data_IF_307053471176
#
_entry.id   IF_307053471176
#
_cell.length_a   1.000
_cell.length_b   1.000
_cell.length_c   1.000
_cell.angle_alpha   90.00
_cell.angle_beta   90.00
_cell.angle_gamma   90.00
#
_symmetry.space_group_name_H-M   'P 1'
#
loop_
_entity.id
_entity.type
_entity.pdbx_description
1 polymer ?
#
# COMPACT_ATOMS: atom_id res chain seq x y z
N UNK A 1 -21.42 -20.38 -17.26
CA UNK A 1 -20.07 -20.01 -18.00
C UNK A 1 -19.93 -18.78 -18.52
N UNK A 2 -18.83 -18.12 -17.18
CA UNK A 2 -18.14 -16.94 -17.39
C UNK A 2 -16.56 -17.31 -17.45
N UNK A 3 -16.08 -16.12 -18.83
CA UNK A 3 -14.29 -16.24 -18.31
C UNK A 3 -14.04 -15.81 -19.85
N UNK A 4 -14.96 -15.22 -20.86
CA UNK A 4 -14.47 -14.10 -22.08
C UNK A 4 -14.27 -12.95 -22.29
N UNK A 5 -15.43 -11.98 -21.53
CA UNK A 5 -14.42 -10.79 -21.12
C UNK A 5 -13.55 -10.55 -20.20
N UNK A 6 -13.63 -10.83 -19.46
CA UNK A 6 -12.41 -10.40 -18.38
C UNK A 6 -10.98 -10.41 -18.96
N UNK A 7 -10.57 -11.64 -20.16
CA UNK A 7 -9.77 -11.99 -20.54
C UNK A 7 -9.44 -10.83 -21.55
N UNK A 8 -10.19 -9.95 -21.77
CA UNK A 8 -10.15 -8.76 -22.92
C UNK A 8 -9.85 -7.59 -22.46
N UNK A 9 -9.92 -7.65 -20.80
CA UNK A 9 -8.87 -6.42 -20.17
C UNK A 9 -7.81 -6.60 -19.86
N UNK A 10 -7.42 -8.17 -19.34
CA UNK A 10 -6.06 -8.52 -19.16
C UNK A 10 -4.96 -8.89 -19.69
N UNK A 11 -5.31 -8.28 -20.91
CA UNK A 11 -4.07 -9.15 -22.15
C UNK A 11 -3.49 -7.41 -22.46
N UNK A 12 -3.89 -6.29 -22.00
CA UNK A 12 -3.28 -5.31 -21.83
C UNK A 12 -1.98 -4.86 -21.25
N UNK A 13 -0.77 -5.94 -21.05
CA UNK A 13 0.40 -5.31 -20.69
C UNK A 13 0.99 -4.43 -21.27
N UNK A 14 0.92 -3.55 -20.61
CA UNK A 14 1.90 -1.90 -20.87
C UNK A 14 3.33 -2.83 -21.09
N UNK A 15 3.56 -3.40 -21.91
CA UNK A 15 5.46 -3.54 -22.74
C UNK A 15 4.82 -4.53 -23.99
N UNK A 16 5.74 -4.57 -25.33
CA UNK A 16 6.08 -4.43 -26.87
C UNK A 16 5.10 -5.08 -27.44
N UNK A 17 5.13 -4.72 -28.55
CA UNK A 17 4.51 -5.06 -29.70
C UNK A 17 3.99 -6.34 -29.82
N UNK A 18 2.71 -6.64 -29.35
CA UNK A 18 2.11 -7.64 -30.42
C UNK A 18 0.77 -7.29 -30.50
N UNK A 19 0.64 -7.36 -31.28
CA UNK A 19 -1.21 -6.78 -32.55
C UNK A 19 -2.12 -7.83 -31.87
N UNK A 20 -3.46 -7.60 -31.04
CA UNK A 20 -4.55 -8.11 -30.87
C UNK A 20 -5.10 -8.73 -32.08
N UNK A 21 -5.32 -10.46 -31.94
CA UNK A 21 -5.85 -10.88 -33.21
C UNK A 21 -7.14 -10.73 -33.92
N UNK A 22 -7.78 -9.74 -33.34
CA UNK A 22 -8.41 -9.15 -34.27
C UNK A 22 -7.98 -7.82 -35.24
N UNK A 23 -6.82 -7.38 -35.41
CA UNK A 23 -6.13 -6.43 -36.32
C UNK A 23 -6.53 -4.66 -35.70
N UNK A 24 -7.25 -5.07 -34.68
CA UNK A 24 -7.23 -3.29 -34.49
C UNK A 24 -6.54 -2.30 -33.76
N UNK A 25 -5.30 -2.06 -34.34
CA UNK A 25 -4.13 -1.30 -33.73
C UNK A 25 -4.42 -0.19 -33.59
N UNK A 26 -4.76 -0.05 -32.14
CA UNK A 26 -4.88 0.83 -31.18
C UNK A 26 -3.95 2.27 -31.44
N UNK A 27 -4.72 3.69 -32.07
CA UNK A 27 -3.43 4.60 -32.53
C UNK A 27 -3.13 5.20 -31.43
N UNK A 28 -2.34 6.28 -31.76
CA UNK A 28 -2.17 7.56 -30.38
C UNK A 28 -2.79 8.42 -29.92
N UNK A 29 -4.49 8.76 -31.09
CA UNK A 29 -5.19 9.50 -30.30
C UNK A 29 -6.14 8.80 -29.69
N UNK A 30 -6.75 7.22 -29.30
CA UNK A 30 -7.11 6.77 -28.84
C UNK A 30 -7.24 7.09 -27.54
N UNK A 31 -6.28 7.48 -27.02
CA UNK A 31 -5.62 7.63 -25.88
C UNK A 31 -5.92 8.51 -24.48
N UNK A 32 -6.54 9.67 -25.41
CA UNK A 32 -6.85 10.85 -24.92
C UNK A 32 -8.42 11.13 -25.55
N UNK A 33 -8.97 10.40 -25.55
CA UNK A 33 -10.57 10.43 -25.55
C UNK A 33 -11.48 10.51 -24.19
N UNK A 34 -12.03 11.20 -24.45
CA UNK A 34 -13.72 11.24 -23.31
C UNK A 34 -14.28 10.07 -22.96
N UNK A 35 -15.16 9.74 -21.64
CA UNK A 35 -15.80 8.98 -22.22
C UNK A 35 -17.34 8.95 -22.32
N UNK A 36 -17.35 10.29 -23.61
CA UNK A 36 -18.41 10.65 -24.14
C UNK A 36 -18.23 10.06 -25.83
N UNK A 37 -17.25 9.92 -26.16
CA UNK A 37 -16.48 9.64 -27.09
C UNK A 37 -16.01 7.97 -27.30
N UNK A 38 -15.62 7.41 -26.33
CA UNK A 38 -15.79 5.77 -25.98
C UNK A 38 -17.64 5.49 -26.33
N UNK A 39 -18.22 6.26 -26.16
CA UNK A 39 -20.11 6.09 -25.42
C UNK A 39 -20.57 5.82 -27.18
N UNK A 40 -20.15 6.58 -28.05
CA UNK A 40 -20.30 6.84 -29.71
C UNK A 40 -20.36 5.39 -30.58
N UNK A 41 -18.50 5.33 -29.87
CA UNK A 41 -17.94 4.52 -31.06
C UNK A 41 -18.18 2.74 -30.41
N UNK A 42 -19.14 2.39 -29.16
CA UNK A 42 -19.83 1.37 -28.56
C UNK A 42 -21.34 1.47 -29.14
N UNK A 43 -21.83 2.69 -29.82
CA UNK A 43 -22.99 2.71 -30.10
C UNK A 43 -23.17 2.19 -31.70
N UNK A 44 -22.57 2.25 -32.34
CA UNK A 44 -22.00 1.51 -33.72
C UNK A 44 -21.55 0.32 -34.02
N UNK A 45 -20.95 -0.22 -32.81
CA UNK A 45 -20.68 -1.78 -32.49
C UNK A 45 -22.34 -2.10 -32.11
N UNK A 46 -23.35 -1.50 -31.52
CA UNK A 46 -24.03 -2.40 -30.83
C UNK A 46 -24.72 -3.53 -31.70
N UNK A 47 -24.51 -3.39 -33.33
CA UNK A 47 -25.68 -3.84 -34.24
C UNK A 47 -24.34 -5.40 -34.46
N UNK A 48 -23.67 -5.47 -33.92
CA UNK A 48 -23.06 -6.79 -33.95
C UNK A 48 -22.79 -7.35 -32.50
N UNK A 49 -23.92 -8.42 -31.71
CA UNK A 49 -23.17 -9.28 -31.19
C UNK A 49 -23.39 -8.89 -29.36
N UNK A 50 -24.31 -9.03 -28.73
CA UNK A 50 -24.78 -9.74 -27.60
C UNK A 50 -24.11 -9.92 -26.49
N UNK A 51 -23.33 -8.45 -25.85
CA UNK A 51 -21.99 -8.49 -24.69
C UNK A 51 -22.23 -7.18 -24.13
N UNK A 52 -23.00 -7.41 -22.90
CA UNK A 52 -23.39 -6.04 -22.05
C UNK A 52 -24.74 -5.46 -22.79
N UNK A 53 -25.69 -5.82 -22.08
CA UNK A 53 -27.35 -5.58 -22.32
C UNK A 53 -27.58 -4.20 -22.02
N UNK A 54 -27.33 -3.65 -21.42
CA UNK A 54 -27.36 -2.02 -21.10
C UNK A 54 -26.38 -1.53 -20.10
N UNK A 55 -26.36 0.09 -20.38
CA UNK A 55 -25.45 1.22 -20.68
C UNK A 55 -25.14 1.03 -18.83
N UNK A 56 -25.82 0.58 -18.01
CA UNK A 56 -26.16 0.38 -16.32
C UNK A 56 -24.58 -0.40 -16.58
N UNK A 57 -25.37 -1.72 -16.82
CA UNK A 57 -24.02 -2.98 -16.44
C UNK A 57 -22.31 -2.55 -16.56
N UNK A 58 -22.59 -1.95 -18.22
CA UNK A 58 -21.16 -1.42 -18.25
C UNK A 58 -20.10 -0.59 -17.38
N UNK A 59 -21.25 0.99 -17.14
CA UNK A 59 -20.75 1.92 -16.38
C UNK A 59 -20.51 1.15 -14.75
N UNK A 60 -20.96 0.13 -14.10
CA UNK A 60 -20.84 -0.62 -13.05
C UNK A 60 -19.60 -1.26 -13.28
N UNK A 61 -19.27 -2.16 -14.36
CA UNK A 61 -18.25 -2.70 -14.61
C UNK A 61 -17.27 -1.65 -14.72
N UNK A 62 -16.83 -0.58 -15.78
CA UNK A 62 -15.80 0.41 -15.40
C UNK A 62 -15.30 0.87 -14.14
N UNK A 63 -16.78 1.42 -13.13
CA UNK A 63 -16.39 1.92 -11.82
C UNK A 63 -16.27 0.84 -10.91
N UNK A 64 -16.02 -0.30 -10.82
CA UNK A 64 -15.08 -1.21 -10.62
C UNK A 64 -13.60 -1.53 -10.81
N UNK A 65 -13.12 -1.39 -12.04
CA UNK A 65 -12.18 -1.52 -12.86
C UNK A 65 -11.19 -0.13 -12.09
N UNK A 66 -11.79 0.87 -12.52
CA UNK A 66 -11.45 2.30 -12.13
C UNK A 66 -10.84 2.14 -10.55
N UNK A 67 -11.71 1.60 -9.77
CA UNK A 67 -11.72 1.45 -8.07
C UNK A 67 -10.65 0.17 -8.14
N UNK A 68 -10.36 -0.51 -8.28
CA UNK A 68 -9.27 -1.79 -8.16
C UNK A 68 -7.74 -1.13 -8.65
N UNK A 69 -7.77 -0.42 -9.79
CA UNK A 69 -7.04 0.19 -10.06
C UNK A 69 -6.28 1.24 -9.45
N UNK A 70 -7.09 2.02 -9.34
CA UNK A 70 -6.59 3.02 -7.92
C UNK A 70 -6.18 2.20 -6.83
N UNK A 71 -6.62 1.21 -6.36
CA UNK A 71 -6.64 0.48 -5.02
C UNK A 71 -5.33 -0.13 -5.23
N UNK A 72 -4.90 -0.68 -6.27
CA UNK A 72 -3.70 -1.36 -6.74
C UNK A 72 -2.44 -0.19 -6.42
N UNK A 73 -2.66 0.91 -6.83
CA UNK A 73 -1.96 1.93 -7.15
C UNK A 73 -1.49 2.64 -5.30
N UNK A 74 -2.33 2.77 -5.11
CA UNK A 74 -2.06 3.16 -3.74
C UNK A 74 -1.78 1.82 -2.84
N UNK A 75 -2.22 0.91 -2.80
CA UNK A 75 -1.36 -0.15 -2.07
C UNK A 75 0.61 -0.39 -2.45
N UNK A 76 0.55 -0.14 -3.84
CA UNK A 76 2.00 0.22 -4.24
C UNK A 76 2.52 1.17 -4.01
N UNK A 77 2.01 2.30 -3.67
CA UNK A 77 2.53 3.70 -3.22
C UNK A 77 3.03 3.48 -1.93
N UNK A 78 1.94 2.79 -1.06
CA UNK A 78 2.23 2.85 0.55
C UNK A 78 3.68 1.51 0.82
N UNK A 79 3.50 0.44 0.29
CA UNK A 79 4.46 -0.04 -0.01
C UNK A 79 5.62 0.15 -0.33
N UNK A 80 6.21 1.28 -1.17
CA UNK A 80 6.93 1.65 -1.55
C UNK A 80 7.42 2.70 -0.53
N UNK A 81 6.56 3.73 0.04
CA UNK A 81 6.29 4.24 1.53
C UNK A 81 6.89 3.78 2.39
N UNK A 82 6.41 2.84 2.73
CA UNK A 82 6.97 1.51 4.15
C UNK A 82 8.44 1.36 4.16
N UNK A 83 8.65 1.10 2.83
CA UNK A 83 9.91 0.39 2.49
C UNK A 83 11.15 1.89 2.84
N UNK A 84 11.08 2.46 2.45
CA UNK A 84 11.60 4.35 2.07
C UNK A 84 11.64 4.50 3.89
N UNK A 85 10.61 4.35 4.44
CA UNK A 85 10.20 5.37 5.88
C UNK A 85 11.07 3.95 6.54
N UNK A 86 11.19 2.76 6.10
CA UNK A 86 11.97 1.87 7.05
C UNK A 86 13.22 1.57 6.70
N UNK A 87 14.16 2.35 5.77
CA UNK A 87 15.26 2.27 5.14
C UNK A 87 15.85 3.65 6.14
N UNK A 88 15.00 4.44 6.42
CA UNK A 88 15.42 5.85 6.41
C UNK A 88 15.75 5.93 8.13
N UNK A 89 14.28 5.20 8.83
CA UNK A 89 14.11 5.04 10.07
C UNK A 89 15.92 3.80 10.72
N UNK A 90 16.47 2.83 9.70
CA UNK A 90 17.53 1.98 10.36
C UNK A 90 18.66 3.02 10.01
N UNK A 91 18.98 3.85 9.00
CA UNK A 91 19.97 4.63 8.29
C UNK A 91 20.09 5.73 9.82
N UNK A 92 19.10 6.07 10.17
CA UNK A 92 18.94 6.94 11.17
C UNK A 92 19.50 6.26 12.59
N UNK A 93 19.12 5.36 13.02
CA UNK A 93 19.58 3.90 13.84
C UNK A 93 20.70 4.12 13.69
N UNK A 94 21.87 4.19 12.47
CA UNK A 94 22.89 3.41 12.69
C UNK A 94 24.18 4.87 11.95
N UNK A 95 23.27 6.14 12.38
CA UNK A 95 24.12 6.96 12.04
C UNK A 95 24.52 8.19 12.86
N UNK A 96 23.20 8.34 13.49
CA UNK A 96 22.50 9.78 14.65
C UNK A 96 23.29 8.62 15.77
N UNK A 97 23.68 9.33 17.21
CA UNK A 97 23.80 9.06 18.03
C UNK A 97 22.80 9.53 19.10
N UNK A 98 22.47 8.50 19.91
CA UNK A 98 21.33 8.76 20.82
C UNK A 98 19.87 8.48 20.08
N UNK A 99 20.02 7.68 18.95
CA UNK A 99 18.72 7.58 18.42
C UNK A 99 18.00 6.33 19.08
N UNK A 100 16.92 6.38 19.62
CA UNK A 100 15.89 5.05 20.18
C UNK A 100 15.02 5.05 19.68
N UNK A 101 14.30 4.10 19.69
CA UNK A 101 12.84 4.04 18.62
C UNK A 101 12.39 3.10 19.94
N UNK A 102 12.58 2.63 20.80
CA UNK A 102 11.98 1.59 21.96
C UNK A 102 12.43 2.67 23.41
N UNK A 103 11.55 3.97 23.34
CA UNK A 103 11.91 4.70 24.37
C UNK A 103 9.78 4.70 24.77
N UNK A 104 9.59 5.10 26.16
CA UNK A 104 9.02 5.49 27.05
C UNK A 104 9.26 6.92 27.54
N UNK A 105 8.82 8.24 27.55
CA UNK A 105 9.03 9.26 28.54
C UNK A 105 10.21 9.42 28.23
N UNK A 106 10.51 9.75 27.04
CA UNK A 106 12.48 9.38 27.27
C UNK A 106 13.26 8.93 27.88
N UNK A 107 13.25 8.28 28.32
CA UNK A 107 13.72 6.36 28.60
C UNK A 107 13.89 5.90 27.80
N UNK A 108 14.65 4.95 27.61
CA UNK A 108 15.09 3.21 27.00
C UNK A 108 14.40 2.56 27.76
N UNK A 109 13.27 1.65 26.87
CA UNK A 109 12.04 0.60 27.39
C UNK A 109 13.57 0.08 28.29
N UNK A 110 14.20 -0.90 27.08
CA UNK A 110 15.11 -1.44 27.40
C UNK A 110 16.72 -1.06 27.26
N UNK A 111 17.40 -0.83 28.38
CA UNK A 111 18.90 -0.27 28.19
C UNK A 111 20.03 -1.25 27.88
N UNK A 112 19.40 -2.58 27.93
CA UNK A 112 20.19 -3.41 27.32
C UNK A 112 20.43 -3.48 25.51
N UNK A 113 19.61 -2.86 24.90
CA UNK A 113 18.71 -3.37 23.59
C UNK A 113 20.00 -1.86 22.58
N UNK A 114 20.80 -1.72 22.32
CA UNK A 114 21.77 -1.07 21.66
C UNK A 114 20.98 -0.49 20.55
N UNK A 115 21.44 0.50 20.49
CA UNK A 115 20.84 1.11 19.10
C UNK A 115 21.04 0.25 17.81
N UNK A 116 21.94 -0.10 17.36
CA UNK A 116 22.80 -1.01 16.68
C UNK A 116 21.75 -2.29 16.54
N UNK A 117 21.48 -3.16 17.94
CA UNK A 117 20.73 -4.10 18.06
C UNK A 117 19.20 -3.64 17.46
N UNK A 118 18.56 -2.47 17.56
CA UNK A 118 17.48 -1.53 17.46
C UNK A 118 17.20 -2.18 15.97
N UNK A 119 18.11 -1.83 15.06
CA UNK A 119 18.43 -1.03 13.59
C UNK A 119 18.15 -3.09 13.11
N UNK A 120 19.38 -4.07 13.70
CA UNK A 120 19.13 -5.28 13.03
C UNK A 120 17.47 -5.75 13.51
N UNK A 121 17.15 -5.62 14.63
CA UNK A 121 15.80 -6.06 14.57
C UNK A 121 14.36 -5.40 13.87
N UNK A 122 14.73 -4.47 13.27
CA UNK A 122 14.10 -3.91 12.85
C UNK A 122 14.31 -4.59 11.16
N UNK A 123 15.47 -4.99 10.60
CA UNK A 123 15.62 -5.49 9.29
C UNK A 123 15.29 -6.99 9.51
N UNK A 124 15.54 -7.69 10.79
CA UNK A 124 14.56 -9.20 10.79
C UNK A 124 13.26 -9.27 10.40
N UNK A 125 12.56 -7.92 10.83
CA UNK A 125 11.14 -8.06 11.17
C UNK A 125 10.68 -8.05 12.63
N UNK A 126 11.78 -8.39 13.46
CA UNK A 126 11.14 -8.54 14.69
C UNK A 126 10.61 -7.79 15.56
N UNK A 127 11.15 -6.19 15.12
CA UNK A 127 10.42 -5.08 15.60
C UNK A 127 10.09 -4.64 14.04
N UNK A 128 8.71 -3.65 14.58
CA UNK A 128 8.02 -3.05 13.21
C UNK A 128 7.86 -1.36 13.91
N UNK A 129 8.17 -0.18 13.00
CA UNK A 129 8.48 0.91 13.14
C UNK A 129 7.12 1.50 12.93
N UNK A 130 6.89 2.44 14.09
CA UNK A 130 5.24 3.12 14.26
C UNK A 130 5.51 4.74 13.88
N UNK A 131 5.07 5.16 13.07
CA UNK A 131 4.48 6.43 12.40
C UNK A 131 3.67 7.37 13.04
N UNK A 132 3.65 7.73 14.22
CA UNK A 132 3.08 8.65 14.84
C UNK A 132 2.85 10.12 14.06
N UNK A 133 2.06 10.07 13.45
CA UNK A 133 1.75 11.48 12.69
C UNK A 133 1.39 12.12 13.87
N UNK A 134 0.30 12.46 14.31
CA UNK A 134 -0.19 12.95 15.08
C UNK A 134 0.45 13.85 16.28
N UNK A 135 1.75 13.07 16.51
CA UNK A 135 2.76 13.90 17.72
C UNK A 135 4.02 13.88 17.19
N UNK A 136 4.19 14.16 15.59
CA UNK A 136 5.42 13.94 14.83
C UNK A 136 6.55 12.95 15.37
N UNK A 137 6.42 11.85 15.66
CA UNK A 137 7.19 10.60 16.70
C UNK A 137 7.29 9.30 15.95
N UNK A 138 8.50 8.48 15.67
CA UNK A 138 8.54 7.63 15.32
C UNK A 138 8.94 6.75 16.95
N UNK A 139 8.54 5.31 16.49
CA UNK A 139 8.61 4.63 17.70
C UNK A 139 8.81 3.10 17.33
N UNK A 140 8.91 2.14 17.73
CA UNK A 140 8.77 0.58 17.44
C UNK A 140 8.48 -0.42 18.46
N UNK A 141 7.57 -1.38 17.63
CA UNK A 141 6.90 -2.32 18.69
C UNK A 141 7.21 -3.54 18.42
N UNK A 142 7.47 -4.83 19.53
CA UNK A 142 7.78 -5.86 18.74
C UNK A 142 6.74 -6.38 18.10
N UNK A 143 6.99 -7.53 16.86
CA UNK A 143 6.33 -7.42 15.78
C UNK A 143 5.38 -8.85 16.35
N UNK A 144 5.95 -9.11 17.20
CA UNK A 144 5.24 -10.82 18.27
C UNK A 144 5.20 -10.46 19.53
N UNK A 145 3.80 -10.48 20.08
CA UNK A 145 3.60 -9.74 21.20
C UNK A 145 3.43 -10.84 22.32
N UNK A 146 3.98 -12.72 22.19
CA UNK A 146 4.30 -13.26 22.97
C UNK A 146 5.47 -13.46 23.80
N UNK A 147 6.21 -12.85 23.01
CA UNK A 147 7.87 -12.92 23.80
C UNK A 147 8.09 -12.40 25.15
N UNK A 148 9.13 -12.54 25.49
CA UNK A 148 9.36 -12.13 27.13
C UNK A 148 9.60 -10.47 27.50
N UNK A 149 10.14 -9.90 26.51
CA UNK A 149 10.66 -8.32 26.26
C UNK A 149 8.98 -7.86 26.06
N UNK A 150 8.29 -8.39 25.59
CA UNK A 150 6.63 -7.83 25.12
C UNK A 150 5.49 -7.95 26.33
N UNK A 151 6.41 -8.85 27.61
CA UNK A 151 5.49 -8.96 28.82
C UNK A 151 6.16 -7.98 29.65
N UNK A 152 7.11 -7.12 29.29
CA UNK A 152 7.66 -5.98 30.44
C UNK A 152 6.52 -5.03 30.65
N UNK A 153 6.23 -4.91 32.50
CA UNK A 153 5.01 -4.05 32.67
C UNK A 153 5.13 -2.56 31.84
N UNK A 154 6.50 -2.20 31.83
CA UNK A 154 6.69 -0.16 31.03
C UNK A 154 6.46 -0.38 29.55
N UNK A 155 6.56 -1.86 28.95
CA UNK A 155 6.53 -2.04 27.81
C UNK A 155 4.92 -1.84 26.82
N UNK A 156 3.96 -3.09 28.30
CA UNK A 156 2.78 -2.84 28.49
C UNK A 156 2.06 -1.36 28.54
N UNK A 157 2.34 -0.66 29.36
CA UNK A 157 2.03 0.98 29.32
C UNK A 157 2.20 1.34 28.27
N UNK A 158 3.50 1.38 27.38
CA UNK A 158 3.81 1.75 26.35
C UNK A 158 3.36 1.67 25.09
N UNK A 159 2.82 0.61 24.65
CA UNK A 159 2.12 -0.03 24.13
C UNK A 159 0.41 0.05 24.16
N UNK A 160 0.05 0.48 25.01
CA UNK A 160 -1.33 0.64 25.28
C UNK A 160 -1.33 2.31 24.82
N UNK A 161 -0.48 2.93 24.96
CA UNK A 161 -0.77 3.89 24.21
C UNK A 161 -0.07 4.86 23.20
N UNK A 162 0.69 3.56 22.69
CA UNK A 162 0.94 3.93 20.81
C UNK A 162 -0.43 3.45 19.91
N UNK A 163 -1.18 2.05 20.72
CA UNK A 163 -2.21 1.86 20.38
C UNK A 163 -3.37 2.72 20.32
N UNK A 164 -3.66 3.08 21.67
CA UNK A 164 -4.36 4.84 21.35
C UNK A 164 -3.76 5.61 20.42
N UNK A 165 -2.92 6.22 20.36
CA UNK A 165 -2.62 7.12 19.48
C UNK A 165 -2.83 6.68 17.87
N UNK A 166 -2.54 5.50 17.52
CA UNK A 166 -2.58 4.92 15.95
C UNK A 166 -4.24 4.99 15.58
N UNK A 167 -5.00 4.97 16.24
CA UNK A 167 -6.56 5.34 16.26
C UNK A 167 -7.27 6.33 16.30
N UNK A 168 -6.08 7.69 16.42
CA UNK A 168 -6.84 8.66 16.56
C UNK A 168 -6.65 9.28 15.09
N UNK A 169 -5.94 9.01 14.25
CA UNK A 169 -5.34 9.31 12.69
C UNK A 169 -5.16 8.37 12.05
N UNK A 170 -5.72 8.43 11.11
CA UNK A 170 -5.35 7.78 9.73
C UNK A 170 -4.18 7.73 8.79
N UNK A 171 -3.06 8.84 9.51
CA UNK A 171 -2.09 8.99 8.92
C UNK A 171 -0.71 8.22 9.84
N UNK A 172 -1.46 7.86 11.29
CA UNK A 172 -0.66 7.12 11.80
C UNK A 172 -0.75 5.59 11.30
N UNK A 173 0.74 5.00 11.40
CA UNK A 173 0.90 3.54 10.02
C UNK A 173 1.85 2.85 11.44
N UNK A 174 1.56 1.59 10.68
CA UNK A 174 2.65 0.06 11.41
C UNK A 174 3.60 0.16 9.91
N UNK A 175 4.69 0.23 9.78
CA UNK A 175 5.52 0.05 8.93
C UNK A 175 6.01 -1.27 8.67
N UNK A 176 5.86 -2.31 8.01
CA UNK A 176 7.09 -3.12 8.04
C UNK A 176 7.93 -3.39 7.35
#
# INVERSE_FOLDING_TARGET
MGSFALGYLLGMTFSDTSIPANGYTMDRSDRDMTSEEWAKICADDDKSKGLITSKKEWKAAYEKYLKESKDSKEESYWNAWDREFKRGAIERLRTEKGTNVLTFNKQPIYPNITQDMQADLIEKGELKVVNLRSIHTTVAIWADENREEAKNPVYQEYIAKVKAELVKDKGNRIVS
#
